data_IF_765889724357
#
_entry.id   IF_765889724357
#
_cell.length_a   1.000
_cell.length_b   1.000
_cell.length_c   1.000
_cell.angle_alpha   90.00
_cell.angle_beta   90.00
_cell.angle_gamma   90.00
#
_symmetry.space_group_name_H-M   'P 1'
#
loop_
_entity.id
_entity.type
_entity.pdbx_description
1 polymer ?
#
# COMPACT_ATOMS: atom_id res chain seq x y z
N UNK A 1 -41.51 16.28 49.96
CA UNK A 1 -42.09 16.98 48.15
C UNK A 1 -40.99 17.40 47.55
N UNK A 2 -40.35 18.64 48.43
CA UNK A 2 -39.15 19.51 47.13
C UNK A 2 -37.69 18.33 46.95
N UNK A 3 -37.51 17.64 47.59
CA UNK A 3 -36.64 16.55 46.91
C UNK A 3 -36.74 15.79 45.54
N UNK A 4 -37.82 15.69 45.58
CA UNK A 4 -38.53 14.41 44.41
C UNK A 4 -38.46 15.84 43.03
N UNK A 5 -38.99 17.01 43.21
CA UNK A 5 -39.10 17.95 42.07
C UNK A 5 -37.75 18.56 41.75
N UNK A 6 -36.68 18.55 42.49
CA UNK A 6 -35.01 18.52 42.32
C UNK A 6 -34.72 17.49 41.40
N UNK A 7 -34.85 16.76 42.30
CA UNK A 7 -34.24 15.31 41.56
C UNK A 7 -34.79 15.23 39.82
N UNK A 8 -36.47 15.31 39.45
CA UNK A 8 -36.83 15.47 38.01
C UNK A 8 -36.71 16.59 37.00
N UNK A 9 -35.77 17.80 37.80
CA UNK A 9 -35.29 18.66 36.96
C UNK A 9 -33.76 18.30 36.62
N UNK A 10 -33.25 18.05 37.76
CA UNK A 10 -31.72 17.37 37.54
C UNK A 10 -32.06 16.61 36.47
N UNK A 11 -32.58 15.33 35.98
CA UNK A 11 -32.96 14.19 35.57
C UNK A 11 -33.28 14.79 33.67
N UNK A 12 -34.22 15.67 33.89
CA UNK A 12 -34.66 16.55 32.73
C UNK A 12 -33.41 16.99 31.99
N UNK A 13 -32.38 17.75 32.54
CA UNK A 13 -31.37 18.80 32.61
C UNK A 13 -30.40 17.76 32.09
N UNK A 14 -30.61 16.90 32.47
CA UNK A 14 -29.00 16.22 32.32
C UNK A 14 -29.56 14.71 30.65
N UNK A 15 -30.74 14.81 30.74
CA UNK A 15 -31.28 14.09 29.66
C UNK A 15 -30.94 15.36 28.03
N UNK A 16 -31.95 16.43 29.00
CA UNK A 16 -31.91 17.55 27.65
C UNK A 16 -30.18 17.53 27.07
N UNK A 17 -29.02 17.58 27.89
CA UNK A 17 -27.64 17.96 27.93
C UNK A 17 -27.03 16.52 27.00
N UNK A 18 -27.24 15.37 27.43
CA UNK A 18 -26.86 14.32 26.88
C UNK A 18 -27.58 14.25 25.07
N UNK A 19 -29.07 14.82 25.19
CA UNK A 19 -29.43 14.99 23.52
C UNK A 19 -28.42 16.02 22.60
N UNK A 20 -28.52 17.16 23.17
CA UNK A 20 -27.68 17.88 22.32
C UNK A 20 -26.27 17.31 21.98
N UNK A 21 -25.31 16.81 22.94
CA UNK A 21 -24.10 15.87 22.82
C UNK A 21 -24.33 14.40 21.75
N UNK A 22 -25.61 14.02 21.73
CA UNK A 22 -25.53 13.17 20.62
C UNK A 22 -26.08 13.80 19.39
N UNK A 23 -26.68 15.08 19.36
CA UNK A 23 -27.14 15.46 17.95
C UNK A 23 -25.45 15.91 17.53
N UNK A 24 -24.75 16.79 18.27
CA UNK A 24 -23.66 17.35 17.99
C UNK A 24 -22.62 16.43 17.49
N UNK A 25 -22.32 14.64 18.09
CA UNK A 25 -22.15 14.19 17.48
C UNK A 25 -22.14 13.55 16.08
N UNK A 26 -23.79 13.56 15.82
CA UNK A 26 -24.41 13.14 15.04
C UNK A 26 -23.88 13.58 13.89
N UNK A 27 -23.88 15.01 13.79
CA UNK A 27 -23.44 16.14 13.04
C UNK A 27 -22.09 15.90 12.28
N UNK A 28 -21.20 16.42 13.72
CA UNK A 28 -19.83 15.83 13.35
C UNK A 28 -19.73 14.97 12.28
N UNK A 29 -20.20 13.50 12.72
CA UNK A 29 -19.71 12.61 12.15
C UNK A 29 -20.41 12.32 10.43
N UNK A 30 -21.39 13.08 9.70
CA UNK A 30 -22.11 13.32 8.87
C UNK A 30 -21.03 14.34 8.00
N UNK A 31 -20.35 15.18 8.92
CA UNK A 31 -19.70 16.75 8.25
C UNK A 31 -18.32 15.25 7.76
N UNK A 32 -17.85 14.77 8.60
CA UNK A 32 -16.73 13.98 8.65
C UNK A 32 -16.89 13.09 6.87
N UNK A 33 -18.09 12.30 7.42
CA UNK A 33 -18.59 11.63 5.93
C UNK A 33 -18.70 12.35 4.86
N UNK A 34 -18.87 13.79 4.67
CA UNK A 34 -19.04 14.12 3.36
C UNK A 34 -17.78 15.00 2.85
N UNK A 35 -16.98 15.71 4.00
CA UNK A 35 -15.48 16.02 3.60
C UNK A 35 -14.99 14.93 3.17
N UNK A 36 -14.86 13.84 3.79
CA UNK A 36 -14.03 12.67 2.82
C UNK A 36 -14.80 12.25 1.58
N UNK A 37 -15.79 12.51 1.04
CA UNK A 37 -16.50 12.11 0.07
C UNK A 37 -15.76 13.03 -1.00
N UNK A 38 -16.18 14.63 -0.51
CA UNK A 38 -15.47 15.40 -1.58
C UNK A 38 -14.00 15.74 -1.87
N UNK A 39 -13.24 15.41 -0.69
CA UNK A 39 -11.57 14.64 -0.84
C UNK A 39 -11.63 14.34 -1.52
N UNK A 40 -12.17 12.74 -1.43
CA UNK A 40 -11.71 11.60 -2.58
C UNK A 40 -11.93 12.12 -4.09
N UNK A 41 -13.40 12.75 -3.89
CA UNK A 41 -13.88 12.80 -4.88
C UNK A 41 -13.07 14.12 -6.23
N UNK A 42 -12.31 14.97 -5.46
CA UNK A 42 -11.61 16.08 -5.87
C UNK A 42 -10.14 15.78 -6.00
N UNK A 43 -9.49 14.80 -5.31
CA UNK A 43 -8.44 13.89 -5.95
C UNK A 43 -8.28 13.71 -6.84
N UNK A 44 -9.52 12.51 -7.04
CA UNK A 44 -9.61 12.06 -8.47
C UNK A 44 -10.14 12.54 -9.41
N UNK A 45 -10.53 13.82 -9.17
CA UNK A 45 -10.82 14.41 -10.68
C UNK A 45 -9.62 15.24 -10.77
N UNK A 46 -8.65 15.73 -10.16
CA UNK A 46 -7.30 16.66 -9.53
C UNK A 46 -5.76 15.73 -10.46
N UNK A 47 -6.11 14.27 -10.57
CA UNK A 47 -6.09 12.99 -11.85
C UNK A 47 -5.79 13.68 -13.53
N UNK A 48 -7.13 13.97 -13.48
CA UNK A 48 -7.10 14.68 -15.10
C UNK A 48 -6.25 15.28 -15.41
N UNK A 49 -6.21 16.68 -14.87
CA UNK A 49 -5.27 17.61 -14.74
C UNK A 49 -3.33 17.44 -14.80
N UNK A 50 -3.07 16.21 -14.94
CA UNK A 50 -1.99 15.73 -15.43
C UNK A 50 -1.39 14.79 -16.24
N UNK A 51 -2.44 15.65 -17.73
CA UNK A 51 -2.17 14.53 -19.08
C UNK A 51 -2.72 13.32 -18.91
N UNK A 52 -3.66 12.81 -18.25
CA UNK A 52 -3.90 11.46 -17.67
C UNK A 52 -5.68 11.67 -18.10
N UNK A 53 -6.19 10.83 -18.87
CA UNK A 53 -7.19 10.37 -19.32
C UNK A 53 -8.20 9.57 -18.24
N UNK A 54 -8.99 10.35 -17.39
CA UNK A 54 -9.92 9.89 -16.25
C UNK A 54 -11.00 9.67 -16.58
N UNK A 55 -11.36 8.12 -16.29
CA UNK A 55 -13.07 7.64 -16.58
C UNK A 55 -13.11 7.19 -15.27
N UNK A 56 -14.58 7.46 -14.56
CA UNK A 56 -14.76 6.87 -12.88
C UNK A 56 -16.20 7.24 -12.91
N UNK A 57 -16.76 6.58 -12.01
CA UNK A 57 -17.97 6.90 -11.09
C UNK A 57 -17.48 7.65 -10.02
N UNK A 58 -18.14 8.65 -9.56
CA UNK A 58 -17.60 9.61 -8.26
C UNK A 58 -18.48 8.16 -7.06
N UNK A 59 -17.06 8.50 -6.00
CA UNK A 59 -17.29 7.74 -4.49
C UNK A 59 -18.11 8.20 -4.11
N UNK A 60 -19.60 7.42 -3.27
CA UNK A 60 -20.09 7.41 -2.64
C UNK A 60 -19.82 7.01 -1.30
N UNK A 61 -19.96 7.47 -0.33
CA UNK A 61 -19.17 7.23 1.35
C UNK A 61 -20.59 6.81 2.26
N UNK A 62 -21.02 5.09 2.72
CA UNK A 62 -21.60 5.36 4.24
C UNK A 62 -20.98 5.10 5.42
N UNK A 63 -21.88 5.31 6.08
CA UNK A 63 -21.22 4.95 7.26
C UNK A 63 -21.24 5.87 8.42
N UNK A 64 -21.12 5.52 9.98
CA UNK A 64 -20.99 6.23 10.84
C UNK A 64 -19.78 5.92 11.59
N UNK A 65 -19.15 6.65 12.02
CA UNK A 65 -17.72 6.59 12.94
C UNK A 65 -16.59 5.69 11.88
N UNK A 66 -17.13 5.02 11.46
CA UNK A 66 -16.73 3.88 9.92
C UNK A 66 -17.05 4.36 8.92
N UNK A 67 -16.35 4.89 7.60
CA UNK A 67 -16.55 5.19 6.59
C UNK A 67 -16.18 4.43 5.23
N UNK A 68 -16.73 3.98 4.74
CA UNK A 68 -16.78 3.49 3.34
C UNK A 68 -17.34 3.75 2.18
N UNK A 69 -16.02 4.27 1.08
CA UNK A 69 -16.52 4.90 0.23
C UNK A 69 -15.79 4.06 -0.61
N UNK A 70 -17.43 3.69 -1.98
CA UNK A 70 -17.03 2.76 -2.88
C UNK A 70 -17.35 3.61 -4.36
N UNK A 71 -16.39 3.33 -5.85
CA UNK A 71 -16.65 3.72 -6.47
C UNK A 71 -16.81 2.28 -7.50
N UNK A 72 -17.66 1.94 -8.46
CA UNK A 72 -18.09 0.87 -8.56
C UNK A 72 -16.77 0.45 -9.96
N UNK A 73 -16.22 1.70 -10.86
CA UNK A 73 -15.41 1.31 -11.63
C UNK A 73 -14.32 3.12 -11.54
N UNK A 74 -13.52 2.89 -11.95
CA UNK A 74 -12.53 3.85 -11.66
C UNK A 74 -10.88 3.19 -12.99
N UNK A 75 -11.18 3.96 -13.75
CA UNK A 75 -9.91 3.59 -15.48
C UNK A 75 -8.84 4.57 -15.35
N UNK A 76 -7.89 4.89 -15.48
CA UNK A 76 -6.87 5.76 -15.68
C UNK A 76 -6.40 5.62 -16.92
N UNK A 77 -6.08 6.05 -18.43
CA UNK A 77 -5.32 5.47 -19.61
C UNK A 77 -4.32 7.21 -19.72
N UNK A 78 -3.46 7.02 -20.37
CA UNK A 78 -2.97 7.91 -21.08
C UNK A 78 -3.77 8.45 -22.33
N UNK A 79 -3.19 9.79 -22.89
CA UNK A 79 -3.48 10.68 -23.73
C UNK A 79 -3.80 9.44 -25.36
N UNK A 80 -2.89 9.06 -25.46
CA UNK A 80 -2.71 7.90 -26.29
C UNK A 80 -3.86 6.51 -26.30
N UNK A 81 -4.68 6.48 -25.50
CA UNK A 81 -5.58 5.70 -24.81
C UNK A 81 -5.10 4.49 -24.10
N UNK A 82 -3.42 4.29 -23.85
CA UNK A 82 -2.88 3.07 -23.03
C UNK A 82 -3.55 3.48 -21.66
N UNK A 83 -3.89 2.27 -21.09
CA UNK A 83 -4.84 2.05 -19.86
C UNK A 83 -3.40 1.66 -18.76
N UNK A 84 -3.48 2.91 -17.84
CA UNK A 84 -2.79 2.78 -16.75
C UNK A 84 -3.33 2.20 -15.39
N UNK A 85 -4.41 2.02 -15.50
CA UNK A 85 -4.78 1.35 -14.13
C UNK A 85 -6.53 0.97 -14.77
N UNK A 86 -7.14 0.02 -14.61
CA UNK A 86 -8.50 -0.24 -14.38
C UNK A 86 -9.08 -0.79 -13.38
N UNK A 87 -9.85 -0.30 -12.50
CA UNK A 87 -10.05 -0.61 -11.29
C UNK A 87 -11.88 -1.19 -11.40
N UNK A 88 -12.17 -2.02 -10.38
CA UNK A 88 -13.90 -2.76 -10.34
C UNK A 88 -13.86 -2.33 -8.58
N UNK A 89 -15.15 -2.27 -8.45
CA UNK A 89 -15.75 -2.52 -7.02
C UNK A 89 -14.18 -1.78 -6.58
N UNK A 90 -14.01 -0.60 -6.56
CA UNK A 90 -13.09 0.30 -5.70
C UNK A 90 -13.50 0.98 -4.64
N UNK A 91 -13.25 0.16 -3.12
CA UNK A 91 -13.30 0.86 -1.69
C UNK A 91 -12.37 1.50 -0.99
N UNK A 92 -12.52 2.39 -0.57
CA UNK A 92 -11.44 2.92 0.25
C UNK A 92 -12.54 3.60 1.82
N UNK A 93 -11.31 3.20 2.71
CA UNK A 93 -12.40 3.71 3.81
C UNK A 93 -11.80 3.96 5.13
N UNK A 94 -12.25 4.47 5.96
CA UNK A 94 -11.51 4.90 7.65
C UNK A 94 -12.66 4.62 8.72
N UNK A 95 -11.29 3.63 9.36
CA UNK A 95 -12.36 2.94 10.66
C UNK A 95 -10.92 3.28 12.07
N UNK A 96 -11.93 2.80 12.89
CA UNK A 96 -11.43 3.20 14.31
C UNK A 96 -10.92 4.07 14.69
N UNK A 97 -11.69 5.08 14.40
CA UNK A 97 -10.93 6.48 14.29
C UNK A 97 -11.11 7.22 15.77
N UNK A 98 -10.14 7.52 16.05
CA UNK A 98 -9.83 8.06 17.64
C UNK A 98 -9.31 9.59 17.40
N UNK A 99 -9.14 10.27 18.44
CA UNK A 99 -7.78 11.64 18.16
C UNK A 99 -6.66 11.47 18.08
N UNK A 100 -6.33 10.40 18.22
CA UNK A 100 -4.61 9.99 17.76
C UNK A 100 -4.58 8.95 17.04
N UNK A 101 -5.51 8.09 16.71
CA UNK A 101 -4.97 7.01 15.72
C UNK A 101 -6.36 6.36 15.08
N UNK A 102 -6.25 6.30 13.59
CA UNK A 102 -6.90 6.02 12.44
C UNK A 102 -6.68 4.50 11.62
N UNK A 103 -7.52 4.13 11.06
CA UNK A 103 -6.75 2.48 10.07
C UNK A 103 -7.57 3.31 8.95
N UNK A 104 -6.82 3.36 7.96
CA UNK A 104 -7.59 3.45 6.39
C UNK A 104 -7.23 2.34 5.97
N UNK A 105 -8.03 2.02 4.33
CA UNK A 105 -8.17 0.68 3.92
C UNK A 105 -8.58 0.68 2.59
N UNK A 106 -7.92 0.10 1.22
CA UNK A 106 -8.24 0.38 -0.08
C UNK A 106 -8.85 -1.12 -0.31
N UNK A 107 -9.63 -1.60 -1.06
CA UNK A 107 -9.51 -3.01 -1.93
C UNK A 107 -10.36 -2.72 -2.97
N UNK A 108 -10.14 -3.57 -4.23
CA UNK A 108 -10.72 -3.54 -5.66
C UNK A 108 -9.92 -5.03 -6.39
N UNK A 109 -11.12 -4.96 -7.70
CA UNK A 109 -10.92 -5.77 -8.20
C UNK A 109 -9.56 -4.76 -9.98
N UNK A 110 -8.64 -5.86 -9.96
CA UNK A 110 -7.63 -5.24 -11.13
C UNK A 110 -8.11 -5.84 -12.22
N UNK A 111 -8.53 -4.98 -13.23
CA UNK A 111 -8.92 -5.63 -14.82
C UNK A 111 -6.98 -5.54 -15.61
N UNK A 112 -6.70 -4.01 -15.19
CA UNK A 112 -5.32 -3.39 -16.28
C UNK A 112 -4.70 -3.02 -15.68
N UNK A 113 -2.85 -3.25 -15.43
CA UNK A 113 -2.01 -2.76 -15.17
C UNK A 113 -1.30 -1.98 -16.39
N UNK A 114 -0.13 -1.44 -16.32
CA UNK A 114 0.71 -0.81 -17.61
C UNK A 114 1.45 -1.38 -18.07
N UNK A 115 1.78 -2.56 -16.95
CA UNK A 115 2.86 -3.63 -17.93
C UNK A 115 2.12 -4.84 -18.69
N UNK A 116 3.18 -4.85 -19.65
CA UNK A 116 2.43 -6.39 -20.14
C UNK A 116 3.26 -7.75 -19.85
N UNK A 117 2.79 -8.04 -18.81
CA UNK A 117 3.01 -9.09 -17.91
C UNK A 117 2.12 -10.63 -17.90
N UNK A 118 2.57 -11.65 -18.05
CA UNK A 118 2.10 -12.90 -18.34
C UNK A 118 0.60 -12.87 -17.35
N UNK A 119 -0.75 -13.13 -17.74
CA UNK A 119 -1.74 -13.53 -17.04
C UNK A 119 -1.83 -14.02 -15.51
N UNK A 120 -1.00 -15.07 -15.77
CA UNK A 120 -0.69 -15.36 -14.15
C UNK A 120 0.45 -14.80 -13.43
N UNK A 121 0.94 -13.72 -14.05
CA UNK A 121 1.32 -13.04 -12.78
C UNK A 121 0.93 -11.32 -12.28
N UNK A 122 -0.34 -10.96 -13.21
CA UNK A 122 -1.31 -10.41 -13.34
C UNK A 122 -2.37 -10.23 -11.97
N UNK A 123 -1.92 -9.18 -10.94
CA UNK A 123 -2.78 -9.19 -9.77
C UNK A 123 -4.24 -8.62 -10.50
N UNK A 124 -5.02 -9.22 -9.53
CA UNK A 124 -6.61 -9.98 -9.81
C UNK A 124 -7.15 -9.05 -8.89
N UNK A 125 -6.42 -8.92 -7.36
CA UNK A 125 -7.35 -8.21 -6.48
C UNK A 125 -6.33 -7.42 -5.89
N UNK A 126 -6.48 -6.52 -5.42
CA UNK A 126 -5.76 -5.31 -4.28
C UNK A 126 -6.48 -5.34 -2.87
N UNK A 127 -5.53 -5.59 -1.41
CA UNK A 127 -5.88 -5.21 -0.54
C UNK A 127 -4.72 -3.97 0.25
N UNK A 128 -5.17 -3.06 0.43
CA UNK A 128 -4.54 -2.02 1.24
C UNK A 128 -5.18 -1.59 2.47
N UNK A 129 -3.63 -1.70 3.79
CA UNK A 129 -4.37 -1.15 5.19
C UNK A 129 -3.24 -0.80 5.82
N UNK A 130 -3.63 0.11 6.53
CA UNK A 130 -2.54 1.60 6.98
C UNK A 130 -3.43 2.04 8.59
N UNK A 131 -2.51 1.73 9.85
CA UNK A 131 -2.57 1.99 10.72
C UNK A 131 -1.54 3.24 10.95
N UNK A 132 -2.33 4.51 11.53
CA UNK A 132 -1.92 5.86 11.62
C UNK A 132 -2.19 6.15 12.94
N UNK A 133 -1.25 6.79 13.68
CA UNK A 133 -0.91 6.76 14.78
C UNK A 133 0.11 8.59 15.02
N UNK A 134 -0.62 9.42 15.72
CA UNK A 134 0.20 10.37 16.51
C UNK A 134 1.50 10.03 17.42
N UNK A 135 2.30 10.27 17.76
CA UNK A 135 3.41 10.10 17.89
C UNK A 135 3.77 10.95 19.47
N UNK A 136 4.21 12.31 18.07
CA UNK A 136 4.17 13.56 18.85
C UNK A 136 3.90 14.78 18.33
N UNK A 137 2.57 15.02 18.99
CA UNK A 137 1.37 16.22 17.86
C UNK A 137 2.24 17.84 18.01
N UNK A 138 3.22 17.90 19.05
CA UNK A 138 4.04 19.03 19.29
C UNK A 138 5.30 19.04 17.85
N UNK A 139 5.87 17.97 17.21
CA UNK A 139 6.61 17.52 16.30
C UNK A 139 5.83 17.52 15.05
N UNK A 140 4.87 17.08 15.03
CA UNK A 140 4.31 16.75 13.98
C UNK A 140 4.71 15.15 13.56
N UNK A 141 4.53 14.48 14.75
CA UNK A 141 4.99 13.02 13.86
C UNK A 141 4.51 12.37 14.07
N UNK A 142 4.31 11.34 13.31
CA UNK A 142 3.39 10.29 13.48
C UNK A 142 4.03 8.96 13.23
N UNK A 143 3.57 7.80 13.21
CA UNK A 143 3.41 6.36 12.99
C UNK A 143 2.80 5.76 12.04
N UNK A 144 3.32 4.90 11.18
CA UNK A 144 2.48 4.75 9.80
C UNK A 144 2.91 3.23 9.65
N UNK A 145 1.85 2.41 9.79
CA UNK A 145 1.71 0.66 9.42
C UNK A 145 1.32 0.71 8.30
N UNK A 146 2.04 0.35 6.79
CA UNK A 146 1.06 -0.11 5.71
C UNK A 146 1.44 -1.27 5.51
N UNK A 147 0.36 -1.66 4.54
CA UNK A 147 0.33 -3.40 4.34
C UNK A 147 -0.65 -3.51 2.77
N UNK A 148 0.33 -3.62 1.76
CA UNK A 148 -0.18 -3.57 0.46
C UNK A 148 -0.11 -5.45 0.26
N UNK A 149 -1.26 -5.75 -0.07
CA UNK A 149 -1.43 -7.44 -0.64
C UNK A 149 -2.17 -7.35 -2.02
N UNK A 150 -1.28 -8.11 -3.00
CA UNK A 150 -1.86 -8.37 -4.35
C UNK A 150 -1.92 -10.18 -4.45
N UNK A 151 -3.08 -10.05 -5.19
CA UNK A 151 -3.48 -11.77 -5.55
C UNK A 151 -3.65 -11.95 -6.83
N UNK A 152 -2.45 -12.38 -7.55
CA UNK A 152 -2.57 -13.17 -8.32
C UNK A 152 -3.48 -14.36 -9.07
N UNK A 153 -3.15 -15.22 -9.91
CA UNK A 153 -4.05 -17.01 -10.06
C UNK A 153 -3.23 -17.93 -9.33
N UNK A 154 -1.88 -17.76 -9.20
CA UNK A 154 -1.14 -18.63 -8.43
C UNK A 154 0.10 -17.98 -7.10
N UNK A 155 -0.07 -16.48 -6.86
CA UNK A 155 0.91 -15.69 -6.57
C UNK A 155 0.08 -14.73 -5.35
N UNK A 156 0.51 -14.89 -4.21
CA UNK A 156 0.11 -13.67 -3.37
C UNK A 156 1.42 -13.02 -2.83
N UNK A 157 1.13 -12.18 -3.04
CA UNK A 157 2.36 -10.94 -2.54
C UNK A 157 1.74 -9.85 -1.74
N UNK A 158 2.75 -9.81 -0.56
CA UNK A 158 2.42 -8.56 0.33
C UNK A 158 3.61 -7.91 0.63
N UNK A 159 3.73 -6.37 0.63
CA UNK A 159 4.68 -5.44 0.87
C UNK A 159 4.02 -5.00 2.38
N UNK A 160 4.90 -5.28 3.41
CA UNK A 160 4.59 -4.18 4.69
C UNK A 160 5.30 -3.55 4.90
N UNK A 161 5.42 -2.26 5.71
CA UNK A 161 6.02 -1.02 6.08
C UNK A 161 6.18 -0.58 7.43
N UNK A 162 6.76 -0.20 8.22
CA UNK A 162 6.73 0.56 9.75
C UNK A 162 7.25 2.07 9.34
N UNK A 163 7.16 2.85 9.30
CA UNK A 163 7.69 4.07 9.16
C UNK A 163 6.98 5.38 10.04
N UNK A 164 8.14 5.91 10.28
CA UNK A 164 7.83 7.66 10.79
C UNK A 164 7.52 8.55 9.88
N UNK A 165 6.40 9.29 9.96
CA UNK A 165 6.76 10.47 9.15
C UNK A 165 6.62 11.74 9.90
N UNK A 166 7.24 12.69 9.64
CA UNK A 166 7.38 14.19 10.36
C UNK A 166 7.27 15.32 8.85
N UNK A 167 5.90 16.24 9.70
CA UNK A 167 6.11 17.16 8.63
C UNK A 167 5.48 18.28 9.92
N UNK A 168 5.38 19.77 9.12
CA UNK A 168 5.22 21.27 9.85
C UNK A 168 3.76 20.88 10.02
N UNK A 169 3.21 20.76 9.03
CA UNK A 169 2.33 20.35 8.15
C UNK A 169 1.15 19.86 9.51
N UNK A 170 1.91 18.85 10.65
CA UNK A 170 1.05 17.78 11.58
C UNK A 170 1.33 18.17 12.44
N UNK A 171 1.88 19.87 12.91
CA UNK A 171 2.29 20.12 14.37
C UNK A 171 0.61 20.50 15.10
N UNK A 172 0.50 20.21 15.80
CA UNK A 172 -1.12 20.01 16.64
C UNK A 172 -2.22 20.00 15.51
N UNK A 173 -2.25 18.89 15.15
CA UNK A 173 -3.40 18.48 14.21
C UNK A 173 -3.68 17.03 14.86
N UNK A 174 -5.23 16.76 14.97
CA UNK A 174 -5.41 15.67 14.56
C UNK A 174 -5.41 14.72 13.83
N UNK A 175 -5.56 13.30 13.81
CA UNK A 175 -5.11 12.22 13.23
C UNK A 175 -5.84 12.73 11.25
N UNK A 176 -7.54 12.79 11.86
CA UNK A 176 -8.28 13.03 10.52
C UNK A 176 -7.69 14.53 9.69
N UNK A 177 -7.42 15.37 10.48
CA UNK A 177 -6.48 16.26 9.71
C UNK A 177 -5.26 16.10 9.03
N UNK A 178 -4.67 15.38 9.45
CA UNK A 178 -3.51 14.98 8.91
C UNK A 178 -3.93 13.70 7.88
N UNK A 179 -4.58 12.69 8.09
CA UNK A 179 -5.08 11.97 6.94
C UNK A 179 -5.88 12.92 5.71
N UNK A 180 -6.63 14.07 5.90
CA UNK A 180 -7.36 14.72 4.80
C UNK A 180 -5.97 15.52 4.15
N UNK A 181 -4.90 15.51 4.52
CA UNK A 181 -3.83 16.36 4.15
C UNK A 181 -3.04 15.46 3.27
N UNK A 182 -2.96 14.56 3.68
CA UNK A 182 -2.43 13.23 2.21
C UNK A 182 -2.74 13.43 1.12
N UNK A 183 -4.26 13.58 0.84
CA UNK A 183 -4.79 14.09 -0.52
C UNK A 183 -4.24 15.47 -1.37
N UNK A 184 -3.58 16.23 -0.09
CA UNK A 184 -3.57 16.95 -1.08
C UNK A 184 -2.10 17.43 -1.56
N UNK A 185 -1.70 17.81 -3.54
CA UNK A 185 -0.44 17.62 -4.18
C UNK A 185 0.09 18.09 -3.75
N UNK A 186 0.59 18.73 -2.88
CA UNK A 186 2.11 19.32 -2.36
C UNK A 186 2.97 18.01 -1.36
N UNK A 187 1.77 17.72 -0.52
CA UNK A 187 1.82 16.25 0.60
C UNK A 187 3.10 16.33 0.94
N UNK A 188 3.52 15.14 0.02
CA UNK A 188 4.86 14.30 0.27
C UNK A 188 6.13 15.34 -0.39
N UNK A 189 5.85 16.49 -0.74
CA UNK A 189 7.33 17.45 -0.71
C UNK A 189 7.64 17.62 0.54
N UNK A 190 6.92 17.51 1.71
CA UNK A 190 7.02 18.49 2.82
C UNK A 190 7.31 17.22 4.09
N UNK A 191 7.48 16.07 3.44
CA UNK A 191 7.32 15.22 4.60
C UNK A 191 8.70 14.37 4.71
N UNK A 192 9.12 14.19 5.68
CA UNK A 192 10.73 13.80 6.31
C UNK A 192 10.27 12.29 6.87
N UNK A 193 10.49 11.10 6.04
CA UNK A 193 10.12 9.98 6.19
C UNK A 193 11.65 9.23 7.19
N UNK A 194 11.55 8.29 7.98
CA UNK A 194 12.01 7.23 8.76
C UNK A 194 11.48 5.60 8.35
N UNK A 195 11.76 4.97 7.90
CA UNK A 195 11.73 3.55 7.01
C UNK A 195 12.04 2.73 8.46
N UNK A 196 11.34 2.38 9.46
CA UNK A 196 11.85 1.31 10.24
C UNK A 196 12.04 -0.04 9.59
N UNK A 197 11.21 -0.22 9.43
CA UNK A 197 11.32 -1.82 8.55
C UNK A 197 10.22 -1.81 7.27
N UNK A 198 10.74 -2.58 6.25
CA UNK A 198 9.78 -3.19 5.02
C UNK A 198 9.95 -4.15 4.99
N UNK A 199 9.09 -5.27 4.52
CA UNK A 199 9.04 -6.37 4.65
C UNK A 199 8.08 -7.11 3.29
N UNK A 200 8.37 -7.68 2.48
CA UNK A 200 7.83 -8.21 1.23
C UNK A 200 8.04 -9.49 1.21
N UNK A 201 6.87 -10.02 1.55
CA UNK A 201 6.42 -11.06 1.08
C UNK A 201 6.16 -12.21 -0.48
N UNK A 202 6.25 -13.12 -0.66
CA UNK A 202 5.77 -13.71 -2.10
C UNK A 202 6.06 -15.05 -1.66
N UNK A 203 4.01 -15.89 -1.86
CA UNK A 203 3.72 -17.01 -1.62
C UNK A 203 3.20 -17.46 -3.01
N UNK A 204 3.91 -19.19 -3.17
CA UNK A 204 2.98 -19.67 -3.65
C UNK A 204 1.75 -20.34 -3.38
N UNK A 205 0.73 -20.16 -4.41
CA UNK A 205 0.02 -21.62 -4.11
C UNK A 205 -0.20 -22.48 -5.27
N UNK A 206 -0.23 -22.35 -6.34
CA UNK A 206 0.02 -23.14 -8.09
C UNK A 206 0.83 -22.57 -8.72
N UNK A 207 1.84 -21.51 -8.50
CA UNK A 207 2.50 -20.68 -9.04
C UNK A 207 3.31 -21.55 -10.37
N UNK A 208 4.08 -22.55 -9.99
CA UNK A 208 4.79 -23.67 -10.74
C UNK A 208 3.48 -24.40 -12.13
N UNK A 209 2.32 -24.67 -11.71
CA UNK A 209 1.27 -25.00 -12.42
C UNK A 209 0.66 -24.08 -13.44
N UNK A 210 0.26 -22.97 -12.85
CA UNK A 210 -0.13 -21.57 -13.80
C UNK A 210 0.93 -21.40 -14.66
N UNK A 211 2.09 -21.11 -14.45
CA UNK A 211 2.88 -20.58 -15.13
C UNK A 211 3.50 -21.82 -16.34
N UNK A 212 3.18 -22.66 -15.70
CA UNK A 212 3.37 -23.84 -17.00
C UNK A 212 2.65 -23.90 -17.92
N UNK A 213 1.61 -24.29 -17.49
CA UNK A 213 0.60 -24.11 -18.41
C UNK A 213 0.11 -22.89 -19.46
N UNK A 214 1.11 -21.76 -19.02
CA UNK A 214 0.79 -20.60 -19.42
C UNK A 214 2.10 -20.55 -20.77
N UNK A 215 2.76 -20.73 -20.25
CA UNK A 215 4.42 -21.39 -20.88
C UNK A 215 3.59 -22.16 -22.42
N UNK A 216 2.58 -23.32 -22.02
CA UNK A 216 2.62 -24.35 -23.07
C UNK A 216 1.42 -23.78 -23.67
N UNK A 217 0.53 -22.71 -23.58
CA UNK A 217 -0.55 -22.19 -24.51
C UNK A 217 0.40 -20.75 -25.98
N UNK A 218 1.68 -20.37 -25.04
CA UNK A 218 2.34 -19.37 -25.74
C UNK A 218 3.54 -20.36 -26.71
N UNK A 219 4.65 -21.65 -26.13
CA UNK A 219 5.42 -21.66 -26.67
C UNK A 219 4.86 -23.44 -27.42
N UNK A 220 3.98 -24.05 -27.27
CA UNK A 220 3.20 -25.78 -27.41
C UNK A 220 3.92 -26.43 -26.50
N UNK A 221 3.87 -27.57 -26.58
CA UNK A 221 4.11 -28.86 -25.67
C UNK A 221 5.51 -28.51 -25.09
N UNK A 222 5.52 -28.45 -24.01
CA UNK A 222 7.29 -28.27 -23.05
C UNK A 222 6.95 -29.51 -22.24
N UNK A 223 8.37 -30.35 -22.18
CA UNK A 223 8.85 -31.10 -21.10
C UNK A 223 8.87 -30.16 -19.69
N UNK A 224 9.15 -31.14 -18.73
CA UNK A 224 9.16 -30.79 -17.28
C UNK A 224 10.57 -29.95 -17.32
N UNK A 225 11.82 -30.92 -18.00
CA UNK A 225 13.56 -30.52 -18.74
C UNK A 225 13.13 -28.83 -19.35
N UNK A 226 12.31 -29.40 -20.65
CA UNK A 226 12.45 -27.48 -20.76
C UNK A 226 11.77 -26.13 -20.18
N UNK A 227 11.12 -26.70 -19.16
CA UNK A 227 10.26 -25.68 -18.39
C UNK A 227 11.12 -25.30 -17.21
N UNK A 228 12.27 -26.13 -16.98
CA UNK A 228 12.86 -25.99 -16.02
C UNK A 228 14.19 -24.81 -16.42
N UNK A 229 14.67 -25.19 -17.60
CA UNK A 229 15.62 -24.38 -18.26
C UNK A 229 14.99 -23.01 -18.90
N UNK A 230 14.01 -22.94 -19.32
CA UNK A 230 13.34 -21.38 -19.26
C UNK A 230 13.14 -20.73 -18.03
N UNK A 231 13.10 -21.17 -16.55
CA UNK A 231 12.76 -20.79 -15.55
C UNK A 231 13.96 -20.72 -15.00
N UNK A 232 15.26 -21.18 -15.72
CA UNK A 232 16.88 -20.32 -14.82
C UNK A 232 17.19 -19.32 -16.34
N UNK A 233 17.18 -19.61 -17.30
CA UNK A 233 17.06 -18.41 -18.06
C UNK A 233 16.79 -17.21 -17.53
N UNK A 234 15.34 -16.70 -17.37
CA UNK A 234 14.55 -16.00 -17.17
C UNK A 234 15.46 -15.13 -15.57
N UNK A 235 15.74 -16.26 -14.83
CA UNK A 235 16.21 -16.08 -13.38
C UNK A 235 17.42 -15.08 -13.48
N UNK A 236 18.27 -15.93 -14.50
CA UNK A 236 19.48 -15.04 -14.69
C UNK A 236 19.96 -13.83 -15.61
N UNK A 237 18.41 -13.98 -16.29
CA UNK A 237 17.88 -12.36 -16.94
C UNK A 237 17.98 -11.36 -16.19
N UNK A 238 17.21 -11.81 -15.02
CA UNK A 238 17.39 -10.94 -13.74
C UNK A 238 18.06 -10.51 -12.90
N UNK A 239 18.87 -11.77 -12.87
CA UNK A 239 20.11 -12.03 -11.95
C UNK A 239 21.31 -11.01 -13.08
N UNK A 240 21.12 -10.62 -14.50
CA UNK A 240 22.03 -9.46 -15.23
C UNK A 240 21.52 -8.18 -15.33
N UNK A 241 20.67 -7.95 -14.82
CA UNK A 241 19.76 -6.80 -14.61
C UNK A 241 19.89 -6.39 -13.29
N UNK A 242 19.54 -7.12 -12.20
CA UNK A 242 20.37 -6.64 -10.96
C UNK A 242 21.56 -6.16 -10.79
N UNK A 243 22.40 -7.01 -11.16
CA UNK A 243 24.31 -6.88 -11.68
C UNK A 243 24.59 -5.14 -12.45
N UNK A 244 23.93 -5.08 -13.83
CA UNK A 244 24.11 -3.58 -14.26
C UNK A 244 23.43 -2.77 -13.64
N UNK A 245 22.52 -2.81 -12.27
CA UNK A 245 21.87 -1.77 -11.91
C UNK A 245 23.28 -1.76 -10.13
N UNK A 246 24.03 -2.48 -10.75
CA UNK A 246 25.39 -2.73 -9.38
C UNK A 246 25.01 -2.77 -8.23
N UNK A 247 23.43 -3.79 -8.04
CA UNK A 247 22.85 -4.23 -6.62
C UNK A 247 23.90 -5.42 -5.77
N UNK A 248 24.39 -6.10 -7.02
CA UNK A 248 25.84 -7.07 -6.48
C UNK A 248 26.94 -6.45 -5.77
N UNK A 249 26.98 -5.08 -6.30
CA UNK A 249 28.08 -4.71 -5.19
C UNK A 249 27.68 -3.61 -3.68
N UNK A 250 27.00 -4.30 -3.73
CA UNK A 250 26.52 -4.09 -1.84
C UNK A 250 26.61 -5.21 -1.08
N UNK A 251 26.84 -4.76 0.37
CA UNK A 251 26.78 -5.76 1.22
C UNK A 251 25.82 -7.12 0.92
N UNK A 252 24.57 -6.63 0.43
CA UNK A 252 23.56 -7.61 0.94
C UNK A 252 23.79 -8.73 -0.85
N UNK A 253 24.68 -8.80 -1.64
CA UNK A 253 25.63 -10.23 -2.35
C UNK A 253 24.30 -11.18 -2.51
N UNK A 254 25.08 -12.04 -1.26
CA UNK A 254 24.32 -13.46 -1.05
C UNK A 254 22.71 -12.84 -0.97
N UNK A 255 22.00 -12.27 0.28
CA UNK A 255 20.81 -12.31 0.46
C UNK A 255 20.18 -12.31 -0.73
N UNK A 256 20.41 -11.36 -2.12
CA UNK A 256 20.15 -10.94 -3.41
C UNK A 256 20.04 -12.17 -4.34
N UNK A 257 21.35 -13.18 -4.41
CA UNK A 257 21.59 -14.52 -4.61
C UNK A 257 20.52 -14.91 -4.19
N UNK A 258 20.08 -15.41 -3.06
CA UNK A 258 19.27 -16.15 -2.25
C UNK A 258 18.08 -15.90 -2.67
N UNK A 259 17.22 -14.37 -2.53
CA UNK A 259 16.38 -13.91 -3.31
C UNK A 259 16.06 -14.62 -4.38
N UNK A 260 16.90 -14.27 -4.99
CA UNK A 260 16.67 -14.63 -6.88
C UNK A 260 16.86 -16.38 -6.91
N UNK A 261 17.37 -17.55 -6.06
CA UNK A 261 17.34 -18.13 -6.22
C UNK A 261 16.15 -18.91 -5.01
N UNK A 262 15.40 -18.27 -4.71
CA UNK A 262 14.39 -18.51 -4.04
C UNK A 262 13.20 -18.60 -4.83
N UNK A 263 13.29 -17.23 -5.80
CA UNK A 263 12.41 -16.76 -6.88
C UNK A 263 12.29 -17.83 -7.74
N UNK A 264 13.61 -18.82 -8.28
CA UNK A 264 13.75 -19.87 -9.24
C UNK A 264 12.97 -21.11 -8.32
N UNK A 265 12.95 -20.98 -7.21
CA UNK A 265 12.32 -22.21 -6.60
C UNK A 265 10.91 -22.01 -6.31
N UNK A 266 10.41 -20.89 -6.47
CA UNK A 266 8.51 -20.14 -6.53
C UNK A 266 8.00 -21.30 -8.08
N UNK A 267 8.95 -20.79 -8.68
CA UNK A 267 8.65 -21.16 -10.36
C UNK A 267 8.27 -22.83 -10.39
N UNK A 268 9.76 -23.61 -9.70
CA UNK A 268 9.71 -24.52 -10.37
C UNK A 268 9.25 -25.61 -8.98
N UNK A 269 8.34 -24.86 -8.59
CA UNK A 269 7.04 -25.67 -7.30
C UNK A 269 8.01 -26.13 -6.10
N UNK A 270 9.51 -25.89 -5.69
CA UNK A 270 10.52 -26.41 -4.39
C UNK A 270 10.06 -25.53 -3.16
N UNK A 271 9.74 -24.15 -3.57
CA UNK A 271 9.78 -23.49 -1.99
C UNK A 271 8.15 -22.83 -2.63
N UNK A 272 7.56 -22.75 -0.91
CA UNK A 272 6.09 -22.31 -0.86
C UNK A 272 6.09 -20.55 -1.17
N UNK A 273 7.23 -19.84 0.19
CA UNK A 273 7.36 -18.56 0.01
C UNK A 273 8.83 -17.99 -0.12
N UNK A 274 9.11 -16.73 -0.02
CA UNK A 274 10.15 -16.04 0.04
C UNK A 274 9.77 -14.62 0.90
N UNK A 275 10.23 -15.04 2.23
CA UNK A 275 10.18 -13.60 2.72
C UNK A 275 11.56 -12.45 2.91
N UNK A 276 11.37 -11.40 2.33
CA UNK A 276 12.60 -10.46 2.26
C UNK A 276 12.51 -9.35 3.12
N UNK A 277 13.06 -8.85 4.33
CA UNK A 277 13.00 -8.36 5.55
C UNK A 277 14.51 -7.57 5.28
N UNK A 278 14.19 -5.80 5.17
CA UNK A 278 14.90 -4.58 5.30
C UNK A 278 14.61 -4.76 6.67
N UNK A 279 15.57 -3.79 7.42
CA UNK A 279 15.46 -3.30 8.86
C UNK A 279 16.56 -2.20 9.14
N UNK A 280 16.21 -1.08 9.57
CA UNK A 280 17.08 -0.11 9.57
C UNK A 280 17.87 -0.32 11.35
N UNK A 281 19.25 -0.30 10.81
CA UNK A 281 20.35 -0.35 12.11
C UNK A 281 19.93 1.23 13.00
N UNK A 282 19.81 2.22 12.20
CA UNK A 282 19.81 3.69 12.86
C UNK A 282 18.67 4.56 12.57
N UNK A 283 18.10 5.61 12.63
CA UNK A 283 17.02 6.23 13.08
C UNK A 283 17.56 7.33 11.76
N UNK A 284 17.34 6.78 10.95
CA UNK A 284 17.61 8.07 9.21
C UNK A 284 16.26 8.34 8.77
N UNK A 285 16.34 10.11 8.86
CA UNK A 285 15.10 10.40 7.48
C UNK A 285 15.81 10.75 6.44
N UNK A 286 14.60 10.12 5.43
CA UNK A 286 14.50 10.45 4.34
C UNK A 286 14.27 11.86 3.73
N UNK A 287 14.48 12.74 2.88
CA UNK A 287 13.87 13.62 2.45
C UNK A 287 13.24 13.30 0.89
N UNK A 288 12.22 13.66 0.94
CA UNK A 288 11.48 13.10 -0.66
C UNK A 288 11.46 14.44 -1.54
N UNK A 289 11.68 15.48 -1.09
CA UNK A 289 11.85 16.52 -2.18
C UNK A 289 12.78 16.86 -2.95
N UNK A 290 14.40 16.03 -2.35
CA UNK A 290 15.16 15.88 -3.41
C UNK A 290 14.84 14.59 -4.20
N UNK A 291 14.50 13.67 -3.97
CA UNK A 291 14.19 12.15 -4.55
C UNK A 291 13.38 12.43 -6.62
N UNK A 292 14.30 12.21 -7.40
CA UNK A 292 13.52 12.42 -8.69
C UNK A 292 13.78 11.23 -9.09
N UNK A 293 12.73 10.42 -9.68
CA UNK A 293 12.76 8.92 -10.26
C UNK A 293 13.31 9.25 -11.30
N UNK A 294 12.95 10.29 -12.60
CA UNK A 294 13.69 10.35 -14.01
C UNK A 294 14.94 10.76 -13.83
N UNK A 295 16.00 10.48 -12.62
CA UNK A 295 17.24 10.82 -12.41
C UNK A 295 18.31 9.39 -12.14
N UNK A 296 18.28 8.81 -12.90
CA UNK A 296 19.34 7.64 -12.51
C UNK A 296 20.23 7.93 -11.01
N UNK A 297 21.06 9.24 -11.30
CA UNK A 297 21.91 9.50 -10.51
C UNK A 297 20.98 9.44 -9.02
N UNK A 298 20.07 10.00 -8.90
CA UNK A 298 19.31 10.34 -8.12
C UNK A 298 18.58 8.81 -7.02
N UNK A 299 18.34 8.12 -8.12
CA UNK A 299 17.97 6.90 -7.70
C UNK A 299 19.55 6.23 -7.14
N UNK A 300 20.27 6.10 -7.63
CA UNK A 300 21.58 5.35 -7.65
C UNK A 300 21.81 5.82 -5.86
N UNK A 301 22.28 7.43 -5.91
CA UNK A 301 22.18 7.62 -4.45
C UNK A 301 21.18 7.41 -3.21
N UNK A 302 19.86 7.36 -3.49
CA UNK A 302 18.43 6.80 -3.18
C UNK A 302 18.97 4.81 -2.34
N UNK A 303 19.26 4.50 -3.72
CA UNK A 303 19.32 3.00 -2.84
C UNK A 303 21.05 2.92 -2.25
N UNK A 304 22.29 3.61 -2.33
CA UNK A 304 22.86 3.43 -1.72
C UNK A 304 22.83 4.17 -0.40
N UNK A 305 21.97 5.33 -0.22
CA UNK A 305 21.58 5.63 1.40
C UNK A 305 20.98 4.59 1.99
N UNK A 306 20.32 4.15 1.37
CA UNK A 306 19.04 2.92 2.22
C UNK A 306 20.38 1.71 2.31
N UNK A 307 21.06 0.98 1.37
CA UNK A 307 21.82 -0.11 1.36
C UNK A 307 22.91 0.28 2.63
N UNK A 308 23.36 1.42 3.16
CA UNK A 308 24.37 1.67 4.03
C UNK A 308 23.56 1.92 5.88
N UNK A 309 21.91 2.23 5.85
CA UNK A 309 21.38 1.84 7.10
C UNK A 309 20.60 0.82 7.13
N UNK A 310 20.21 -0.32 5.95
CA UNK A 310 19.89 -1.64 6.37
C UNK A 310 20.17 -2.40 6.92
N UNK A 311 19.90 -3.81 7.01
CA UNK A 311 20.07 -4.90 7.14
C UNK A 311 19.12 -5.61 6.53
N UNK A 312 19.14 -6.22 5.53
CA UNK A 312 18.56 -7.32 4.24
C UNK A 312 18.98 -8.65 5.24
N UNK A 313 17.32 -9.32 5.88
CA UNK A 313 17.47 -10.83 5.79
C UNK A 313 16.59 -11.07 4.59
N UNK A 314 16.55 -13.16 4.08
CA UNK A 314 15.74 -13.33 3.54
C UNK A 314 15.57 -15.18 3.55
N UNK A 315 14.13 -15.38 4.07
CA UNK A 315 13.74 -16.54 4.64
C UNK A 315 13.00 -17.14 3.45
N UNK A 316 13.94 -18.20 2.75
CA UNK A 316 12.75 -19.11 2.05
C UNK A 316 12.21 -20.26 2.91
N UNK A 317 10.73 -20.54 2.59
CA UNK A 317 9.88 -21.34 3.04
C UNK A 317 10.19 -22.67 1.70
N UNK A 318 10.56 -24.31 2.13
CA UNK A 318 10.78 -25.18 0.79
C UNK A 318 9.04 -25.86 1.25
N UNK A 319 8.35 -26.47 -0.06
CA UNK A 319 7.23 -26.88 -0.30
C UNK A 319 7.22 -27.75 0.62
N UNK A 320 6.27 -27.84 1.86
CA UNK A 320 6.07 -29.31 2.24
C UNK A 320 5.98 -30.57 1.55
N UNK A 321 6.68 -31.59 1.37
CA UNK A 321 6.59 -32.53 0.32
C UNK A 321 5.29 -33.54 0.57
N UNK A 322 4.36 -33.76 -0.95
CA UNK A 322 3.32 -34.37 -1.13
C UNK A 322 4.12 -35.67 -1.59
#
# INVERSE_FOLDING_TARGET
MLKRKVAKWILLIGAGFIGVLLILFFYISLRVKSDFENKINKYTQALKSQDLDLDFKPFKCKGFLNYECKSPYLKISEPDGRVLVELEDFVIGLKNIKTKSMEEYARGKIHALPFDMPMVFMPQEFEYHNDDSVLDARTGEILRKSTLKLKAKGLWFAISGNLRAKSEDFVNKNIIKIAFHSYDRDFYNKLSLYVKDIELQLQSKNLKEAYFNFLQQSEGKLSEEQYNSIVDEKVQGLGFLMGMFGLFNTPYHEDLLSALGGYAGLLKGKISSIDVKLSSQDEVYFDFSYFNFHNPDSVQRFLAKIFNHYEMKVLITPTEGR
#
